data_IF_014164565626
#
_entry.id   IF_014164565626
#
_cell.length_a   1.000
_cell.length_b   1.000
_cell.length_c   1.000
_cell.angle_alpha   90.00
_cell.angle_beta   90.00
_cell.angle_gamma   90.00
#
_symmetry.space_group_name_H-M   'P 1'
#
loop_
_entity.id
_entity.type
_entity.pdbx_description
1 polymer ?
#
# COMPACT_ATOMS: atom_id res chain seq x y z
N UNK A 1 -8.03 -1.69 2.27
CA UNK A 1 -6.20 -1.51 2.81
C UNK A 1 -4.94 -2.46 2.30
N UNK A 2 -5.46 -3.11 3.66
CA UNK A 2 -4.56 -4.58 3.80
C UNK A 2 -4.15 -5.09 2.37
N UNK A 3 -5.49 -5.77 1.91
CA UNK A 3 -5.30 -6.38 0.83
C UNK A 3 -4.23 -5.74 -0.60
N UNK A 4 -4.49 -4.69 -0.44
CA UNK A 4 -3.95 -3.54 -1.70
C UNK A 4 -2.14 -3.60 -1.53
N UNK A 5 -2.49 -3.53 -0.22
CA UNK A 5 -0.75 -3.39 0.15
C UNK A 5 0.14 -5.20 0.26
N UNK A 6 -1.01 -5.88 0.63
CA UNK A 6 -0.17 -7.04 0.13
C UNK A 6 -0.15 -7.81 -1.20
N UNK A 7 -0.48 -7.56 -2.24
CA UNK A 7 -0.86 -7.83 -3.58
C UNK A 7 0.67 -6.63 -3.94
N UNK A 8 0.84 -5.74 -3.80
CA UNK A 8 1.91 -5.08 -3.82
C UNK A 8 2.99 -5.23 -3.50
N UNK A 9 3.41 -6.01 -1.97
CA UNK A 9 4.44 -6.42 -1.69
C UNK A 9 4.74 -7.64 -2.31
N UNK A 10 3.91 -8.35 -2.59
CA UNK A 10 3.84 -9.24 -3.41
C UNK A 10 4.54 -9.50 -4.66
N UNK A 11 4.00 -8.66 -5.52
CA UNK A 11 4.73 -7.68 -6.92
C UNK A 11 5.88 -7.81 -6.90
N UNK A 12 6.41 -6.62 -5.87
CA UNK A 12 7.87 -6.53 -5.17
C UNK A 12 8.83 -7.47 -5.08
N UNK A 13 8.32 -8.35 -4.16
CA UNK A 13 9.24 -9.26 -4.11
C UNK A 13 9.41 -10.10 -5.21
N UNK A 14 8.40 -10.29 -5.89
CA UNK A 14 7.87 -11.59 -7.65
C UNK A 14 9.06 -10.52 -8.24
N UNK A 15 9.02 -9.36 -8.73
CA UNK A 15 10.37 -8.50 -9.21
C UNK A 15 11.35 -8.72 -8.87
N UNK A 16 12.05 -8.60 -7.52
CA UNK A 16 13.01 -8.71 -6.63
C UNK A 16 13.74 -10.06 -7.39
N UNK A 17 13.07 -11.20 -7.37
CA UNK A 17 13.17 -12.58 -7.56
C UNK A 17 13.83 -12.87 -9.04
N UNK A 18 12.73 -11.69 -9.29
CA UNK A 18 13.21 -11.95 -11.29
C UNK A 18 14.28 -11.38 -11.71
N UNK A 19 14.87 -10.13 -11.14
CA UNK A 19 16.18 -9.55 -11.50
C UNK A 19 17.05 -9.98 -10.65
N UNK A 20 17.14 -10.86 -9.60
CA UNK A 20 18.35 -11.18 -8.84
C UNK A 20 18.51 -12.74 -8.48
N UNK A 21 17.40 -13.55 -8.66
CA UNK A 21 17.96 -14.74 -8.45
C UNK A 21 17.46 -15.10 -6.98
N UNK A 22 16.99 -14.54 -6.45
CA UNK A 22 17.21 -14.41 -4.65
C UNK A 22 16.47 -15.56 -4.35
N UNK A 23 17.39 -16.59 -3.84
CA UNK A 23 16.56 -17.78 -2.95
C UNK A 23 15.81 -17.68 -2.16
N UNK A 24 15.83 -16.50 -1.22
CA UNK A 24 14.88 -16.55 -0.01
C UNK A 24 13.72 -15.66 -1.02
N UNK A 25 13.88 -14.83 -1.82
CA UNK A 25 12.68 -14.54 -2.40
C UNK A 25 11.74 -15.54 -2.64
N UNK A 26 12.26 -16.65 -3.26
CA UNK A 26 11.69 -17.71 -4.34
C UNK A 26 10.61 -18.65 -3.36
N UNK A 27 11.73 -18.66 -1.54
CA UNK A 27 11.05 -19.38 -0.73
C UNK A 27 9.74 -18.61 0.12
N UNK A 28 10.02 -17.24 -0.06
CA UNK A 28 8.70 -16.54 0.20
C UNK A 28 7.24 -16.51 -0.60
N UNK A 29 7.80 -16.51 -1.82
CA UNK A 29 6.72 -16.20 -2.91
C UNK A 29 5.98 -18.10 -2.88
N UNK A 30 6.58 -19.15 -2.78
CA UNK A 30 6.27 -20.43 -2.57
C UNK A 30 5.27 -20.51 -1.46
N UNK A 31 5.58 -20.07 -0.41
CA UNK A 31 4.76 -19.81 0.88
C UNK A 31 4.28 -18.87 1.07
N UNK A 32 3.29 -18.28 0.19
CA UNK A 32 2.93 -16.69 0.52
C UNK A 32 2.33 -16.34 1.76
N UNK A 33 1.17 -16.85 1.33
CA UNK A 33 0.06 -17.04 2.47
C UNK A 33 0.52 -17.23 4.04
N UNK A 34 1.23 -18.12 4.23
CA UNK A 34 1.89 -18.53 5.53
C UNK A 34 3.50 -16.94 5.53
N UNK A 35 3.94 -16.54 4.99
CA UNK A 35 5.14 -15.73 5.21
C UNK A 35 4.37 -14.43 4.85
N UNK A 36 3.30 -13.71 4.26
CA UNK A 36 2.79 -12.44 4.01
C UNK A 36 2.19 -11.90 5.63
N UNK A 37 1.75 -12.83 7.06
CA UNK A 37 1.38 -12.66 8.16
C UNK A 37 2.87 -11.91 8.79
N UNK A 38 4.06 -12.44 8.45
CA UNK A 38 4.97 -11.83 9.15
C UNK A 38 5.79 -11.19 8.84
N UNK A 39 5.27 -10.24 7.82
CA UNK A 39 5.44 -8.78 7.48
C UNK A 39 5.07 -7.81 8.08
N UNK A 40 5.65 -6.86 8.70
CA UNK A 40 5.65 -5.61 9.48
C UNK A 40 5.37 -4.80 8.50
N UNK A 41 4.07 -3.89 8.35
CA UNK A 41 3.92 -2.82 7.88
C UNK A 41 4.22 -1.48 8.76
N UNK A 42 4.89 -1.17 8.17
CA UNK A 42 5.48 0.42 8.94
C UNK A 42 5.27 1.29 7.77
N UNK A 43 4.43 2.35 8.16
CA UNK A 43 3.48 3.67 7.91
C UNK A 43 4.36 4.54 8.87
N UNK A 44 4.61 6.07 8.62
CA UNK A 44 5.11 7.13 9.15
C UNK A 44 4.25 7.57 9.89
N UNK A 45 4.31 7.92 10.80
CA UNK A 45 2.79 9.21 11.45
C UNK A 45 2.69 10.61 10.66
N UNK A 46 4.08 11.02 10.34
CA UNK A 46 4.06 12.49 9.67
C UNK A 46 3.42 12.04 8.11
N UNK A 47 3.58 10.85 7.68
CA UNK A 47 3.29 10.64 6.26
C UNK A 47 1.37 10.36 6.14
N UNK A 48 0.81 9.53 7.46
CA UNK A 48 -0.32 9.63 7.49
C UNK A 48 -1.00 10.24 7.91
N UNK A 49 -0.52 11.70 8.58
CA UNK A 49 -1.16 12.65 8.69
C UNK A 49 -1.39 14.16 7.04
N UNK A 50 -0.55 13.81 6.58
CA UNK A 50 -0.87 14.60 5.42
C UNK A 50 -1.58 13.97 4.67
N UNK A 51 -1.49 12.58 3.96
CA UNK A 51 -2.66 11.56 3.69
C UNK A 51 -3.84 12.14 4.01
N UNK A 52 -4.86 11.68 5.08
CA UNK A 52 -5.88 12.49 6.01
C UNK A 52 -5.87 14.20 5.74
N UNK A 53 -4.78 14.86 5.39
CA UNK A 53 -5.25 16.35 5.56
C UNK A 53 -5.73 16.58 3.65
N UNK A 54 -4.56 15.87 2.83
CA UNK A 54 -4.98 15.81 1.71
C UNK A 54 -6.56 15.17 1.39
N UNK A 55 -6.95 14.28 1.61
CA UNK A 55 -8.24 13.47 1.58
C UNK A 55 -9.64 14.48 2.11
N UNK A 56 -9.23 15.24 3.47
CA UNK A 56 -9.78 16.04 3.76
C UNK A 56 -9.98 17.69 2.96
N UNK A 57 -9.37 17.80 2.34
CA UNK A 57 -9.05 19.15 1.10
C UNK A 57 -9.80 18.68 0.35
N UNK A 58 -9.50 17.52 -0.58
CA UNK A 58 -10.53 16.99 -1.95
C UNK A 58 -12.20 16.78 -1.19
N UNK A 59 -12.04 16.70 -0.12
CA UNK A 59 -13.72 16.46 0.51
C UNK A 59 -14.37 17.92 0.41
N UNK A 60 -13.42 18.73 0.69
CA UNK A 60 -14.48 19.74 1.02
C UNK A 60 -14.61 20.62 0.14
N UNK A 61 -13.65 20.56 -1.08
CA UNK A 61 -13.82 21.18 -2.54
C UNK A 61 -14.55 20.28 -3.30
N UNK A 62 -15.10 19.08 -3.09
CA UNK A 62 -15.99 18.31 -3.40
C UNK A 62 -17.49 18.65 -3.04
N UNK A 63 -17.91 19.19 -2.02
CA UNK A 63 -18.47 19.83 -1.27
C UNK A 63 -19.24 21.71 -1.29
N UNK A 64 -18.08 22.28 -1.33
CA UNK A 64 -17.77 23.37 -2.31
C UNK A 64 -18.17 23.71 -3.51
N UNK A 65 -17.93 22.78 -4.38
CA UNK A 65 -18.63 22.56 -5.56
C UNK A 65 -20.14 22.18 -5.93
N UNK A 66 -20.50 21.02 -5.01
CA UNK A 66 -21.48 20.95 -5.13
C UNK A 66 -22.55 21.76 -4.59
N UNK A 67 -22.24 22.52 -3.54
CA UNK A 67 -23.07 23.55 -2.70
C UNK A 67 -23.07 25.14 -3.66
N UNK A 68 -22.34 25.00 -4.58
CA UNK A 68 -22.11 26.24 -5.99
C UNK A 68 -23.39 25.84 -6.91
N UNK A 69 -23.57 24.65 -7.22
CA UNK A 69 -24.50 23.97 -8.34
C UNK A 69 -25.87 23.82 -7.67
N UNK A 70 -26.26 24.51 -6.26
CA UNK A 70 -27.83 24.66 -5.94
C UNK A 70 -27.99 25.78 -5.86
#
# INVERSE_FOLDING_TARGET
>A
EEASYRKELHELIRQHYLYTGSKQARILLDDWNRYVDEFIQVVPIEYKKVLQEEQMRKLQQKIAEMQRDY
#
